data_IF_382899318556
#
_entry.id   IF_382899318556
#
_cell.length_a   1.000
_cell.length_b   1.000
_cell.length_c   1.000
_cell.angle_alpha   90.00
_cell.angle_beta   90.00
_cell.angle_gamma   90.00
#
_symmetry.space_group_name_H-M   'P 1'
#
loop_
_entity.id
_entity.type
_entity.pdbx_description
1 polymer ?
#
# COMPACT_ATOMS: atom_id res chain seq x y z
N UNK A 1 -6.30 -37.58 -22.49
CA UNK A 1 -5.00 -36.93 -23.09
C UNK A 1 -4.33 -36.16 -22.46
N UNK A 2 -2.93 -35.58 -23.05
CA UNK A 2 -2.42 -34.38 -22.23
C UNK A 2 -2.66 -33.54 -22.72
N UNK A 3 -3.10 -32.13 -21.64
CA UNK A 3 -3.54 -30.67 -22.36
C UNK A 3 -2.14 -30.60 -23.06
N UNK A 4 -3.39 -29.66 -23.75
CA UNK A 4 -2.57 -28.67 -25.48
C UNK A 4 -2.85 -27.60 -24.79
N UNK A 5 -1.41 -26.64 -25.42
CA UNK A 5 -1.98 -25.09 -25.21
C UNK A 5 -1.59 -24.48 -26.47
N UNK A 6 -2.61 -24.33 -26.61
CA UNK A 6 -3.03 -23.07 -27.97
C UNK A 6 -3.11 -24.26 -29.35
N UNK A 7 -3.16 -23.80 -30.43
CA UNK A 7 -2.78 -24.41 -31.75
C UNK A 7 -1.72 -24.61 -32.29
N UNK A 8 -1.49 -25.86 -32.71
CA UNK A 8 -0.11 -26.22 -32.91
C UNK A 8 1.39 -25.83 -32.13
N UNK A 9 0.29 -25.55 -30.45
CA UNK A 9 2.05 -25.21 -29.50
C UNK A 9 1.72 -23.53 -29.28
N UNK A 10 0.96 -23.02 -30.15
CA UNK A 10 1.17 -21.18 -30.17
C UNK A 10 0.11 -21.14 -29.25
N UNK A 11 0.33 -20.07 -28.39
CA UNK A 11 -0.69 -19.41 -27.54
C UNK A 11 -1.03 -18.09 -28.30
N UNK A 12 -2.66 -18.05 -28.25
CA UNK A 12 -3.00 -16.93 -29.19
C UNK A 12 -3.56 -15.93 -28.34
N UNK A 13 -3.48 -14.79 -28.45
CA UNK A 13 -3.79 -13.62 -27.28
C UNK A 13 -5.75 -14.26 -27.41
N UNK A 14 -6.50 -14.52 -28.17
CA UNK A 14 -8.00 -14.86 -27.91
C UNK A 14 -8.74 -16.31 -28.45
N UNK A 15 -9.05 -16.70 -27.34
CA UNK A 15 -9.98 -18.41 -27.84
C UNK A 15 -11.11 -17.79 -27.59
N UNK A 16 -12.23 -19.15 -28.45
CA UNK A 16 -13.31 -19.03 -27.99
C UNK A 16 -13.67 -19.93 -26.51
N UNK A 17 -14.36 -19.08 -26.08
CA UNK A 17 -14.74 -18.82 -24.50
C UNK A 17 -15.53 -20.65 -24.39
N UNK A 18 -14.76 -21.30 -23.33
CA UNK A 18 -15.79 -23.00 -23.50
C UNK A 18 -16.74 -23.06 -23.06
N UNK A 19 -17.80 -23.45 -23.88
CA UNK A 19 -19.26 -24.28 -24.00
C UNK A 19 -19.25 -24.77 -22.52
N UNK A 20 -19.38 -24.04 -21.25
CA UNK A 20 -19.72 -24.22 -19.99
C UNK A 20 -20.63 -23.11 -19.24
N UNK A 21 -21.88 -23.26 -18.42
CA UNK A 21 -22.55 -22.81 -17.93
C UNK A 21 -21.60 -21.67 -17.16
N UNK A 22 -21.68 -20.39 -17.41
CA UNK A 22 -20.94 -19.43 -16.53
C UNK A 22 -21.38 -19.31 -15.40
N UNK A 23 -20.74 -18.78 -14.38
CA UNK A 23 -20.53 -18.92 -13.29
C UNK A 23 -19.87 -17.46 -12.69
N UNK A 24 -21.10 -16.29 -11.73
CA UNK A 24 -20.54 -15.72 -11.37
C UNK A 24 -19.84 -15.21 -10.14
N UNK A 25 -19.02 -15.11 -9.86
CA UNK A 25 -18.16 -14.95 -8.72
C UNK A 25 -19.11 -13.48 -7.91
N UNK A 26 -19.18 -13.63 -6.74
CA UNK A 26 -19.84 -12.14 -6.30
C UNK A 26 -18.39 -11.38 -6.04
N UNK A 27 -18.54 -9.94 -6.49
CA UNK A 27 -17.64 -8.88 -6.59
C UNK A 27 -17.34 -8.89 -5.02
N UNK A 28 -15.97 -8.85 -4.77
CA UNK A 28 -15.48 -8.36 -3.28
C UNK A 28 -15.58 -6.92 -3.08
N UNK A 29 -15.98 -6.34 -2.02
CA UNK A 29 -16.14 -5.44 -1.80
C UNK A 29 -14.94 -4.45 -2.08
N UNK A 30 -14.63 -3.38 -2.62
CA UNK A 30 -12.87 -3.10 -3.05
C UNK A 30 -13.12 -2.00 -1.63
N UNK A 31 -13.44 -1.65 -0.25
CA UNK A 31 -13.55 -1.26 -0.03
C UNK A 31 -13.75 -1.53 1.43
N UNK A 32 -13.22 -1.22 2.34
CA UNK A 32 -13.34 -1.86 4.00
C UNK A 32 -13.53 -1.00 4.81
N UNK A 33 -14.22 -0.79 5.46
CA UNK A 33 -14.81 0.62 6.67
C UNK A 33 -14.30 -0.17 7.86
N UNK A 34 -13.60 -1.53 8.10
CA UNK A 34 -13.50 -2.28 9.45
C UNK A 34 -14.14 -1.99 10.64
N UNK A 35 -15.42 -2.44 10.24
CA UNK A 35 -16.66 -2.75 11.10
C UNK A 35 -16.95 -4.17 11.22
N UNK A 36 -15.93 -4.86 10.90
CA UNK A 36 -16.07 -6.56 11.02
C UNK A 36 -14.90 -6.57 12.52
N UNK A 37 -15.68 -8.04 13.17
CA UNK A 37 -14.79 -8.01 14.56
C UNK A 37 -13.56 -8.59 14.16
N UNK A 38 -12.89 -9.05 12.61
CA UNK A 38 -11.90 -9.52 12.22
C UNK A 38 -11.52 -9.14 11.06
N UNK A 39 -10.29 -9.28 10.44
CA UNK A 39 -9.42 -8.38 9.19
C UNK A 39 -9.75 -9.74 8.28
N UNK A 40 -10.29 -9.24 7.23
CA UNK A 40 -10.79 -10.29 5.67
C UNK A 40 -9.66 -10.94 5.62
N UNK A 41 -9.98 -11.94 4.84
CA UNK A 41 -8.46 -12.76 4.22
C UNK A 41 -7.48 -12.25 2.37
N UNK A 42 -8.07 -11.31 2.42
CA UNK A 42 -6.96 -10.51 1.75
C UNK A 42 -5.98 -9.79 2.30
N UNK A 43 -6.23 -9.50 3.68
CA UNK A 43 -5.56 -8.33 3.97
C UNK A 43 -3.96 -9.41 4.62
N UNK A 44 -3.01 -8.76 4.45
CA UNK A 44 -1.66 -9.56 4.20
C UNK A 44 -0.40 -8.60 5.13
N UNK A 45 -0.10 -9.27 6.44
CA UNK A 45 1.77 -8.80 7.13
C UNK A 45 2.39 -8.99 6.56
N UNK A 46 3.38 -8.33 6.72
CA UNK A 46 5.58 -8.57 6.14
C UNK A 46 5.58 -9.83 7.58
N UNK A 47 5.93 -10.55 7.35
CA UNK A 47 6.09 -11.93 8.13
C UNK A 47 5.00 -12.39 9.10
N UNK A 48 5.43 -12.47 10.59
CA UNK A 48 4.75 -12.54 11.42
C UNK A 48 4.43 -11.95 12.66
N UNK A 49 3.86 -11.18 12.56
CA UNK A 49 4.16 -9.28 13.27
C UNK A 49 3.33 -10.11 15.09
N UNK A 50 3.04 -9.53 15.65
CA UNK A 50 3.22 -9.25 16.92
C UNK A 50 1.43 -9.01 17.02
N UNK A 51 0.63 -9.94 17.76
CA UNK A 51 -1.28 -9.22 17.51
C UNK A 51 -1.09 -8.04 18.19
N UNK A 52 -0.14 -7.46 18.90
CA UNK A 52 -1.08 -6.06 19.58
C UNK A 52 -0.12 -5.02 18.84
N UNK A 53 0.00 -5.34 18.01
CA UNK A 53 0.25 -3.73 16.53
C UNK A 53 -0.73 -3.39 15.91
N UNK A 54 -2.12 -4.39 15.87
CA UNK A 54 -2.99 -3.52 15.06
C UNK A 54 -4.76 -4.37 16.10
N UNK A 55 -5.63 -3.07 16.03
CA UNK A 55 -6.92 -3.54 16.87
C UNK A 55 -7.87 -2.68 15.50
N UNK A 56 -9.08 -3.44 15.28
CA UNK A 56 -10.29 -3.13 15.02
C UNK A 56 -11.51 -2.52 16.14
N UNK A 57 -11.22 -3.15 17.49
CA UNK A 57 -11.90 -2.88 18.63
C UNK A 57 -11.69 -1.76 19.19
N UNK A 58 -10.31 -0.78 19.23
CA UNK A 58 -10.12 0.35 20.00
C UNK A 58 -10.51 1.12 19.53
N UNK A 59 -10.67 1.28 18.24
CA UNK A 59 -11.62 2.45 17.60
C UNK A 59 -12.42 2.33 16.57
N UNK A 60 -13.91 1.75 16.72
CA UNK A 60 -14.67 1.06 15.92
C UNK A 60 -15.25 2.03 14.41
N UNK A 61 -14.88 1.60 13.25
CA UNK A 61 -15.10 1.90 12.22
C UNK A 61 -14.08 2.23 11.49
N UNK A 62 -12.64 2.17 12.21
CA UNK A 62 -10.99 1.83 11.93
C UNK A 62 -10.58 0.85 12.01
N UNK A 63 -9.34 0.43 11.27
CA UNK A 63 -8.48 0.16 11.16
C UNK A 63 -7.05 0.78 12.61
N UNK A 64 -7.44 0.38 13.79
CA UNK A 64 -5.45 1.21 14.32
C UNK A 64 -4.20 0.45 14.50
N UNK A 65 -3.57 1.24 13.88
CA UNK A 65 -1.86 0.40 13.76
C UNK A 65 -1.29 1.20 15.05
N UNK A 66 -0.73 0.60 15.42
CA UNK A 66 0.73 1.16 16.47
C UNK A 66 1.66 1.01 16.07
N UNK A 67 2.64 2.16 15.48
CA UNK A 67 3.87 1.99 15.31
C UNK A 67 5.04 1.44 16.40
N UNK A 68 6.02 0.80 15.83
CA UNK A 68 7.14 0.22 16.14
C UNK A 68 8.49 0.95 15.81
N UNK A 69 9.38 0.79 16.81
CA UNK A 69 11.02 1.24 16.00
C UNK A 69 11.33 0.08 14.72
N UNK A 70 10.43 -0.91 14.37
CA UNK A 70 10.91 -1.72 13.75
C UNK A 70 10.17 -1.05 12.00
N UNK A 71 10.95 -0.66 11.64
CA UNK A 71 10.59 -0.03 10.17
C UNK A 71 11.04 -1.12 9.03
N UNK A 72 10.96 -0.70 7.45
CA UNK A 72 11.31 -2.43 6.29
C UNK A 72 12.73 -1.96 6.39
N UNK A 73 13.55 -1.42 6.75
CA UNK A 73 15.17 -1.50 6.77
C UNK A 73 15.59 -2.57 7.48
N UNK A 74 14.58 -2.78 9.13
CA UNK A 74 14.87 -3.84 9.59
C UNK A 74 14.17 -5.22 9.22
N UNK A 75 15.56 -6.35 9.02
CA UNK A 75 14.91 -7.56 9.00
C UNK A 75 13.78 -8.48 10.18
N UNK A 76 12.71 -7.71 10.38
CA UNK A 76 11.85 -8.20 11.23
C UNK A 76 10.44 -7.92 11.07
N UNK A 77 9.02 -7.79 11.60
CA UNK A 77 7.93 -8.06 11.66
C UNK A 77 7.44 -5.75 11.64
N UNK A 78 7.46 -5.30 10.65
CA UNK A 78 7.43 -4.07 10.71
C UNK A 78 5.67 -3.73 10.96
N UNK A 79 5.26 -2.69 11.66
CA UNK A 79 3.36 -2.73 11.76
C UNK A 79 2.84 -1.99 10.10
N UNK A 80 2.85 -3.22 9.04
CA UNK A 80 2.30 -3.24 8.04
C UNK A 80 1.10 -4.06 7.68
N UNK A 81 -0.19 -3.48 6.75
CA UNK A 81 -1.14 -4.14 6.61
C UNK A 81 -1.44 -3.94 5.40
N UNK A 82 -1.29 -5.03 4.45
CA UNK A 82 -1.34 -4.84 2.83
C UNK A 82 -2.68 -5.49 1.66
N UNK A 83 -2.99 -5.08 1.09
CA UNK A 83 -3.13 -6.38 0.29
C UNK A 83 -2.47 -5.75 -1.28
N UNK A 84 -2.86 -7.03 -1.98
CA UNK A 84 -1.90 -7.55 -2.95
C UNK A 84 -2.64 -6.29 -4.51
N UNK A 85 -1.31 -5.82 -5.20
CA UNK A 85 -2.16 -5.08 -6.45
C UNK A 85 -2.64 -6.09 -7.45
N UNK A 86 -3.91 -5.98 -7.45
CA UNK A 86 -4.74 -6.71 -8.24
C UNK A 86 -4.76 -6.63 -9.83
N UNK A 87 -4.55 -5.01 -9.52
CA UNK A 87 -4.99 -4.46 -11.52
C UNK A 87 -3.79 -3.84 -11.69
N UNK A 88 -3.49 -3.24 -12.95
CA UNK A 88 -2.61 -2.18 -13.23
C UNK A 88 -3.46 -0.79 -12.62
N UNK A 89 -4.94 -0.72 -13.30
CA UNK A 89 -5.33 0.37 -13.13
C UNK A 89 -6.14 0.53 -11.77
N UNK A 90 -5.47 0.94 -10.97
CA UNK A 90 -6.32 0.97 -9.36
C UNK A 90 -6.12 1.95 -8.70
N UNK A 91 -7.22 2.84 -8.02
CA UNK A 91 -6.59 4.02 -6.94
C UNK A 91 -6.74 3.29 -5.88
N UNK A 92 -5.85 3.58 -5.00
CA UNK A 92 -5.94 2.76 -3.46
C UNK A 92 -5.92 4.02 -2.29
N UNK A 93 -6.87 4.21 -1.40
CA UNK A 93 -6.95 5.37 -0.67
C UNK A 93 -6.91 4.95 0.41
N UNK A 94 -6.92 5.77 1.55
CA UNK A 94 -6.88 5.97 3.21
C UNK A 94 -7.11 7.18 4.05
N UNK A 95 -8.02 6.71 4.27
CA UNK A 95 -8.46 8.44 5.38
C UNK A 95 -7.49 8.12 6.64
N UNK A 96 -6.61 8.81 7.34
CA UNK A 96 -5.88 8.65 7.95
C UNK A 96 -5.83 10.01 9.06
N UNK A 97 -5.86 9.33 10.22
CA UNK A 97 -5.93 10.32 11.71
C UNK A 97 -4.65 10.22 12.34
N UNK A 98 -3.79 10.51 12.61
CA UNK A 98 -2.56 10.54 12.71
C UNK A 98 -1.72 12.28 12.81
N UNK A 99 -0.88 12.62 14.00
CA UNK A 99 -0.66 13.20 14.58
C UNK A 99 0.69 13.18 15.52
N UNK A 100 1.85 13.14 14.70
CA UNK A 100 3.24 12.85 14.64
C UNK A 100 3.30 13.43 15.87
N UNK A 101 4.38 13.57 16.93
CA UNK A 101 5.05 14.04 18.47
C UNK A 101 6.53 14.32 18.13
N UNK A 102 7.27 13.72 17.10
CA UNK A 102 8.56 13.99 16.55
C UNK A 102 8.94 12.77 15.04
N UNK A 103 9.62 13.45 14.57
CA UNK A 103 10.63 13.40 13.36
C UNK A 103 10.36 11.22 12.27
N UNK A 104 10.57 10.51 13.75
CA UNK A 104 11.10 9.38 13.40
C UNK A 104 9.34 8.63 13.75
N UNK A 105 8.45 9.24 13.97
CA UNK A 105 6.85 9.20 14.31
C UNK A 105 6.25 8.86 12.65
N UNK A 106 5.58 8.03 11.93
CA UNK A 106 5.36 8.17 10.52
C UNK A 106 4.35 7.13 10.72
N UNK A 107 2.73 7.19 9.47
CA UNK A 107 1.74 6.48 9.10
C UNK A 107 1.43 7.03 8.07
N UNK A 108 0.86 6.39 7.11
CA UNK A 108 0.63 6.48 5.69
C UNK A 108 0.59 5.29 4.89
N UNK A 109 0.64 5.38 3.73
CA UNK A 109 0.18 4.49 2.62
C UNK A 109 1.76 4.03 2.46
N UNK A 110 1.98 2.76 1.79
CA UNK A 110 3.07 2.23 1.26
C UNK A 110 2.70 1.67 -0.05
N UNK A 111 3.43 1.39 -1.28
CA UNK A 111 3.59 0.80 -2.26
C UNK A 111 4.80 -0.01 -2.46
N UNK A 112 4.93 -1.45 -1.59
CA UNK A 112 5.77 -2.01 -1.55
C UNK A 112 6.17 -3.37 -2.80
N UNK A 113 7.41 -3.54 -2.97
CA UNK A 113 7.60 -4.62 -3.68
C UNK A 113 8.33 -5.63 -2.31
N UNK A 114 9.27 -5.05 -1.88
CA UNK A 114 10.13 -6.22 -1.03
C UNK A 114 10.51 -4.25 0.25
N UNK A 115 11.66 -5.34 1.34
CA UNK A 115 12.52 -4.21 2.19
C UNK A 115 12.98 -2.97 1.74
N UNK A 116 13.93 -3.73 0.56
CA UNK A 116 14.75 -2.35 0.04
C UNK A 116 14.37 -1.54 -1.51
N UNK A 117 12.97 -1.76 -1.73
CA UNK A 117 11.99 -1.40 -2.94
C UNK A 117 10.74 -1.04 -2.36
N UNK A 118 10.58 0.12 -2.63
CA UNK A 118 9.28 0.47 -1.81
C UNK A 118 9.27 2.35 -2.30
N UNK A 119 7.73 2.63 -1.46
CA UNK A 119 6.93 4.07 -2.55
C UNK A 119 6.48 4.18 -0.94
N UNK A 120 6.97 5.52 -0.51
CA UNK A 120 6.05 5.61 0.73
C UNK A 120 5.39 7.41 1.24
N UNK A 121 4.09 7.24 1.41
CA UNK A 121 3.31 8.28 1.93
C UNK A 121 2.66 8.13 2.61
N UNK A 122 3.38 9.20 3.41
CA UNK A 122 3.26 8.96 4.89
C UNK A 122 3.43 10.33 5.47
N UNK A 123 2.59 10.19 6.65
CA UNK A 123 2.43 11.81 7.41
C UNK A 123 3.46 11.74 8.48
N UNK A 124 4.38 12.42 9.06
CA UNK A 124 5.69 12.88 9.84
C UNK A 124 5.10 13.75 10.53
N UNK A 125 6.08 14.54 11.28
CA UNK A 125 6.49 15.57 11.92
C UNK A 125 8.03 15.84 11.48
N UNK A 126 8.49 16.83 10.86
CA UNK A 126 9.51 17.84 10.57
C UNK A 126 9.72 19.34 10.86
N UNK A 127 10.74 19.36 11.36
CA UNK A 127 11.28 20.60 12.14
C UNK A 127 9.80 21.52 12.79
N UNK A 128 9.23 20.26 13.78
CA UNK A 128 8.19 20.62 14.33
C UNK A 128 7.06 21.21 13.55
N UNK A 129 6.93 21.00 12.40
CA UNK A 129 5.35 20.95 11.91
C UNK A 129 4.95 19.56 11.37
N UNK A 130 3.33 19.14 11.10
CA UNK A 130 3.31 18.31 10.87
C UNK A 130 3.04 18.29 8.62
N UNK A 131 3.74 17.12 8.23
CA UNK A 131 3.81 17.39 7.00
C UNK A 131 3.49 15.70 6.56
N UNK A 132 3.29 15.45 5.11
CA UNK A 132 2.93 14.83 4.33
C UNK A 132 3.91 14.47 3.69
N UNK A 133 4.94 13.38 3.62
CA UNK A 133 6.04 12.89 2.86
C UNK A 133 6.19 12.10 2.00
N UNK A 134 6.32 11.79 0.85
CA UNK A 134 6.46 10.90 -0.01
C UNK A 134 8.07 10.27 -0.37
N UNK A 135 8.48 9.22 0.44
CA UNK A 135 9.67 8.33 0.20
C UNK A 135 10.13 7.89 -1.02
N UNK A 136 10.97 7.43 -1.67
CA UNK A 136 11.04 6.42 -3.28
C UNK A 136 12.60 6.20 -2.70
N UNK A 137 12.44 4.76 -1.78
CA UNK A 137 13.49 4.08 -1.47
C UNK A 137 13.36 2.48 -2.74
N UNK A 138 14.69 2.57 -3.50
CA UNK A 138 15.20 1.71 -4.45
C UNK A 138 15.97 1.26 -4.11
N UNK A 139 16.54 0.00 -4.05
CA UNK A 139 17.77 -0.91 -3.77
C UNK A 139 18.73 -0.47 -2.31
N UNK A 140 17.43 -0.63 -1.59
CA UNK A 140 17.97 -0.42 -0.35
C UNK A 140 18.22 1.37 -0.34
N UNK A 141 18.25 2.27 -0.93
CA UNK A 141 18.98 3.59 -1.10
C UNK A 141 17.16 4.50 -1.03
N UNK A 142 17.34 5.86 -0.44
CA UNK A 142 16.20 6.66 -0.35
C UNK A 142 16.80 7.32 -1.49
N UNK A 143 16.40 7.60 -2.29
CA UNK A 143 16.52 8.26 -4.32
C UNK A 143 15.78 9.55 -4.41
N UNK A 144 14.65 9.49 -3.54
CA UNK A 144 13.62 10.87 -3.79
C UNK A 144 13.28 11.10 -2.61
N UNK A 145 12.78 12.33 -1.80
CA UNK A 145 12.05 12.60 -0.71
C UNK A 145 11.33 13.60 -1.11
N UNK A 146 9.97 13.96 -1.11
CA UNK A 146 9.13 15.30 -1.26
C UNK A 146 8.25 15.82 0.01
N UNK A 147 8.07 16.71 0.58
CA UNK A 147 6.98 16.90 1.38
C UNK A 147 5.94 18.21 1.43
N UNK A 148 5.14 18.32 2.14
CA UNK A 148 3.98 19.27 2.05
C UNK A 148 3.19 19.14 3.23
N UNK A 149 3.21 20.63 3.76
CA UNK A 149 3.06 20.80 5.01
C UNK A 149 1.20 20.72 5.63
N UNK A 150 0.85 20.03 6.51
CA UNK A 150 -0.39 19.79 6.53
C UNK A 150 -1.00 20.33 8.26
N UNK A 151 -1.82 20.62 7.80
CA UNK A 151 -3.05 21.19 8.83
C UNK A 151 -2.18 20.74 10.25
N UNK A 152 -1.98 21.44 11.60
CA UNK A 152 -1.40 20.44 12.94
C UNK A 152 -2.63 19.29 12.88
N UNK A 153 -3.87 19.31 13.31
CA UNK A 153 -4.41 18.22 13.66
C UNK A 153 -5.81 18.04 12.35
N UNK A 154 -6.35 16.94 12.59
CA UNK A 154 -7.58 16.67 11.34
C UNK A 154 -6.80 15.56 10.54
N UNK A 155 -7.92 14.84 9.95
CA UNK A 155 -7.56 13.66 8.86
C UNK A 155 -7.36 14.05 7.64
N UNK A 156 -7.08 13.58 7.01
CA UNK A 156 -5.78 13.22 5.87
C UNK A 156 -6.08 12.00 4.98
N UNK A 157 -6.31 12.53 3.69
CA UNK A 157 -6.75 11.41 3.06
C UNK A 157 -5.71 11.34 2.09
N UNK A 158 -5.12 9.92 2.02
CA UNK A 158 -3.86 9.71 1.22
C UNK A 158 -4.22 8.74 0.01
N UNK A 159 -4.02 9.19 -1.67
CA UNK A 159 -3.98 8.42 -2.31
C UNK A 159 -2.90 7.91 -3.13
N UNK A 160 -3.22 6.66 -3.66
CA UNK A 160 -1.81 6.37 -4.38
C UNK A 160 -2.84 5.73 -6.17
N UNK A 161 -2.85 6.83 -6.99
CA UNK A 161 -3.29 5.99 -8.05
C UNK A 161 -2.62 5.25 -9.38
N UNK A 162 -2.48 4.28 -9.12
CA UNK A 162 -2.19 3.19 -10.24
C UNK A 162 -1.79 2.93 -11.63
N UNK A 163 -1.27 2.99 -12.83
CA UNK A 163 -1.55 2.81 -14.13
C UNK A 163 -0.68 1.79 -14.56
N UNK A 164 -0.51 1.36 -15.20
CA UNK A 164 0.68 0.65 -16.40
C UNK A 164 2.13 0.97 -15.89
N UNK A 165 2.20 1.86 -15.75
CA UNK A 165 3.57 2.45 -15.83
C UNK A 165 3.98 3.80 -14.88
N UNK A 166 2.47 4.17 -14.27
CA UNK A 166 3.28 5.31 -13.25
C UNK A 166 2.15 4.57 -11.79
N UNK A 167 2.61 5.13 -10.69
CA UNK A 167 1.64 5.67 -9.20
C UNK A 167 2.13 7.35 -9.63
N UNK A 168 0.55 7.35 -8.79
CA UNK A 168 0.86 9.19 -8.51
C UNK A 168 0.41 9.07 -7.04
N UNK A 169 1.11 9.88 -6.41
CA UNK A 169 0.58 10.13 -4.67
C UNK A 169 0.20 11.49 -4.59
N UNK A 170 -0.95 11.47 -4.23
CA UNK A 170 -1.72 12.87 -3.86
C UNK A 170 -2.00 12.33 -2.21
N UNK A 171 -2.53 13.98 -1.67
CA UNK A 171 -3.24 13.94 -0.25
C UNK A 171 -4.03 15.52 -0.56
N UNK A 172 -5.11 14.80 0.43
CA UNK A 172 -6.25 15.86 0.89
C UNK A 172 -6.34 16.38 2.34
N UNK A 173 -6.47 17.27 2.86
CA UNK A 173 -6.55 17.65 3.91
C UNK A 173 -7.38 18.84 4.42
N UNK A 174 -8.28 18.86 4.89
CA UNK A 174 -9.21 20.40 4.59
C UNK A 174 -9.07 21.58 3.78
N UNK A 175 -7.84 22.17 3.48
CA UNK A 175 -7.72 23.15 2.10
C UNK A 175 -6.92 22.91 1.74
N UNK A 176 -5.92 21.91 1.82
CA UNK A 176 -4.58 21.20 1.19
C UNK A 176 -4.47 20.02 0.39
N UNK A 177 -4.55 20.48 -0.87
CA UNK A 177 -4.97 19.12 -2.06
C UNK A 177 -3.52 19.19 -2.61
N UNK A 178 -2.95 17.88 -2.93
CA UNK A 178 -1.63 18.36 -3.84
C UNK A 178 -1.17 16.61 -4.24
N UNK A 179 -0.69 16.72 -5.45
CA UNK A 179 0.08 15.31 -6.17
C UNK A 179 1.37 15.72 -5.24
N UNK A 180 1.93 14.48 -4.81
CA UNK A 180 3.56 15.06 -3.77
C UNK A 180 4.62 14.74 -4.66
N UNK A 181 3.54 13.72 -5.95
CA UNK A 181 4.51 13.39 -6.99
C UNK A 181 4.13 12.22 -7.92
N UNK A 182 5.13 11.45 -8.34
CA UNK A 182 4.67 10.06 -9.48
C UNK A 182 5.91 9.30 -9.29
N UNK A 183 6.35 8.13 -9.26
CA UNK A 183 6.95 7.31 -9.79
C UNK A 183 6.91 5.81 -10.04
N UNK A 184 7.71 5.04 -10.97
CA UNK A 184 7.86 4.80 -11.84
C UNK A 184 7.12 2.83 -11.20
N UNK A 185 6.03 2.24 -11.87
CA UNK A 185 5.82 0.43 -11.46
C UNK A 185 6.68 0.35 -11.97
N UNK A 186 7.55 0.22 -12.75
CA UNK A 186 8.85 -0.80 -12.85
C UNK A 186 9.67 -0.93 -12.34
N UNK A 187 10.09 0.27 -11.45
CA UNK A 187 11.03 0.20 -10.31
C UNK A 187 10.68 -1.18 -9.55
N UNK A 188 9.73 -1.26 -9.03
CA UNK A 188 9.21 -2.13 -7.72
C UNK A 188 8.10 -3.57 -8.21
N UNK A 189 8.59 -3.79 -10.13
CA UNK A 189 8.38 -4.52 -10.61
C UNK A 189 9.48 -6.28 -10.48
N UNK A 190 8.13 -7.18 -10.67
CA UNK A 190 9.50 -8.20 -10.29
C UNK A 190 10.31 -8.67 -11.79
N UNK A 191 10.39 -7.75 -12.79
CA UNK A 191 11.41 -7.68 -13.54
C UNK A 191 12.28 -7.33 -13.01
N UNK A 192 12.29 -6.12 -12.11
CA UNK A 192 13.31 -5.28 -11.59
C UNK A 192 13.92 -5.86 -10.67
N UNK A 193 12.76 -5.88 -9.41
CA UNK A 193 13.28 -5.96 -8.33
C UNK A 193 13.59 -7.93 -7.91
N UNK A 194 13.24 -8.46 -8.72
CA UNK A 194 13.03 -10.34 -8.84
C UNK A 194 11.73 -10.62 -7.84
N UNK A 195 11.62 -12.13 -7.47
CA UNK A 195 10.68 -12.48 -7.28
C UNK A 195 9.52 -12.82 -7.36
N UNK A 196 8.65 -13.14 -6.47
CA UNK A 196 7.52 -13.91 -7.32
C UNK A 196 5.76 -13.04 -6.51
N UNK A 197 6.03 -12.20 -5.77
CA UNK A 197 5.02 -11.96 -4.99
C UNK A 197 3.98 -10.56 -5.31
N UNK A 198 4.40 -9.79 -6.07
CA UNK A 198 4.04 -8.49 -6.88
C UNK A 198 4.32 -8.07 -6.16
N UNK A 199 3.31 -6.64 -6.23
CA UNK A 199 3.82 -5.58 -5.41
C UNK A 199 2.11 -5.52 -4.67
N UNK A 200 2.56 -4.88 -2.91
CA UNK A 200 1.47 -4.72 -2.37
C UNK A 200 1.65 -3.26 -1.59
N UNK A 201 0.08 -2.72 -1.92
CA UNK A 201 -0.23 -1.52 -1.29
C UNK A 201 -1.04 -1.75 -0.12
N UNK A 202 -0.52 -1.07 1.03
CA UNK A 202 -0.96 -1.00 2.25
C UNK A 202 -0.42 0.22 3.51
N UNK A 203 -1.59 -0.20 4.25
CA UNK A 203 -1.24 1.12 5.74
C UNK A 203 -0.05 0.39 6.31
N UNK A 204 0.70 1.34 6.73
CA UNK A 204 2.19 1.28 7.77
C UNK A 204 2.12 2.48 8.68
N UNK A 205 3.20 1.89 9.58
CA UNK A 205 3.05 2.63 10.83
C UNK A 205 4.11 2.18 11.69
N UNK A 206 5.30 3.67 11.76
CA UNK A 206 6.25 3.71 13.02
C UNK A 206 6.96 4.43 13.76
N UNK A 207 7.19 4.19 14.68
CA UNK A 207 8.05 5.20 15.98
C UNK A 207 8.37 4.47 16.90
N UNK A 208 8.67 5.26 18.05
CA UNK A 208 9.62 5.02 19.23
C UNK A 208 8.65 4.24 20.31
#
# INVERSE_FOLDING_TARGET
GWPKVGKDGVVQETYLFPNLPSHVWMEQPVRDDFDAETLGLDWTFIRNPAHSFWSLTEKPGSLRLKGTAINFTTNDSPSFIGRRQAAFNLTASAKVNFIPKVENEEAGLVVRADDKNHYDLLITERNGQRVAMLRKTLKDKVVDTTYKELPATGEVILSITATETTYTFEIKAAHVSAILGTASTRDVSNEVVGGFTGVFIGMYASGN
#
